data_IF_006649529805
#
_entry.id   IF_006649529805
#
_cell.length_a   1.000
_cell.length_b   1.000
_cell.length_c   1.000
_cell.angle_alpha   90.00
_cell.angle_beta   90.00
_cell.angle_gamma   90.00
#
_symmetry.space_group_name_H-M   'P 1'
#
loop_
_entity.id
_entity.type
_entity.pdbx_description
1 polymer ?
#
# COMPACT_ATOMS: atom_id res chain seq x y z
N UNK A 1 -4.77 3.07 17.17
CA UNK A 1 -4.31 3.81 16.03
C UNK A 1 -3.14 4.72 16.30
N UNK A 2 -2.93 5.04 15.54
CA UNK A 2 -1.69 5.70 14.91
C UNK A 2 -1.77 7.27 14.89
N UNK A 3 -1.14 8.55 14.93
CA UNK A 3 -1.89 9.72 15.29
C UNK A 3 0.21 10.20 14.97
N UNK A 4 0.16 10.60 13.58
CA UNK A 4 1.77 11.90 13.64
C UNK A 4 0.72 13.13 13.25
N UNK A 5 1.69 14.20 13.71
CA UNK A 5 1.50 15.57 14.04
C UNK A 5 2.36 16.56 13.58
N UNK A 6 2.18 17.40 12.77
CA UNK A 6 2.98 18.00 12.27
C UNK A 6 4.78 17.84 12.04
N UNK A 7 4.86 16.63 11.62
CA UNK A 7 5.91 15.71 11.41
C UNK A 7 7.43 15.97 10.76
N UNK A 8 7.94 17.04 11.34
CA UNK A 8 9.31 17.39 10.08
C UNK A 8 10.61 16.45 10.53
N UNK A 9 11.16 17.02 9.69
CA UNK A 9 12.99 16.08 9.33
C UNK A 9 13.15 16.88 8.54
N UNK A 10 14.55 17.08 9.24
CA UNK A 10 16.20 17.71 8.07
C UNK A 10 17.05 16.66 8.55
N UNK A 11 17.57 16.38 7.17
CA UNK A 11 19.40 15.89 7.38
C UNK A 11 20.59 17.11 7.19
N UNK A 12 20.79 17.07 8.06
CA UNK A 12 21.87 18.38 7.81
C UNK A 12 20.97 19.95 7.49
N UNK A 13 21.24 20.46 6.50
CA UNK A 13 20.74 21.61 5.86
C UNK A 13 19.62 20.79 4.62
N UNK A 14 19.15 20.28 4.49
CA UNK A 14 18.17 19.35 3.88
C UNK A 14 17.20 18.84 4.43
N UNK A 15 16.01 19.94 4.21
CA UNK A 15 14.45 19.35 4.82
C UNK A 15 14.18 18.39 3.50
N UNK A 16 13.14 17.24 4.92
CA UNK A 16 12.62 16.05 3.92
C UNK A 16 11.45 15.90 3.98
N UNK A 17 11.14 16.66 5.75
CA UNK A 17 9.09 16.32 5.38
C UNK A 17 9.34 17.63 6.06
N UNK A 18 8.02 18.47 5.65
CA UNK A 18 7.41 19.53 5.77
C UNK A 18 6.35 19.78 6.63
N UNK A 19 5.79 19.33 7.92
CA UNK A 19 4.78 19.51 8.56
C UNK A 19 3.78 18.09 8.33
N UNK A 20 4.33 17.20 8.17
CA UNK A 20 3.08 16.10 7.87
C UNK A 20 2.21 15.56 9.02
N UNK A 21 0.90 15.49 8.24
CA UNK A 21 0.11 15.07 9.58
C UNK A 21 -0.80 13.41 8.63
N UNK A 22 -0.87 12.78 9.97
CA UNK A 22 -1.75 11.69 9.08
C UNK A 22 -2.24 10.77 10.12
N UNK A 23 -3.21 10.16 10.25
CA UNK A 23 -3.65 9.15 11.36
C UNK A 23 -4.11 7.54 10.52
N UNK A 24 -3.76 6.74 11.04
CA UNK A 24 -4.22 5.08 10.65
C UNK A 24 -4.77 4.53 11.76
N UNK A 25 -6.14 4.44 11.30
CA UNK A 25 -7.21 3.91 12.34
C UNK A 25 -6.68 2.03 12.66
N UNK A 26 -7.15 1.98 13.85
CA UNK A 26 -7.36 0.75 14.29
C UNK A 26 -8.25 -0.19 13.59
N UNK A 27 -7.59 -1.53 13.22
CA UNK A 27 -8.46 -2.02 12.47
C UNK A 27 -8.26 -2.03 10.93
N UNK A 28 -7.76 -0.93 10.09
CA UNK A 28 -7.52 -0.10 8.52
C UNK A 28 -6.50 -0.61 7.77
N UNK A 29 -6.22 -0.37 7.12
CA UNK A 29 -4.48 -0.44 6.21
C UNK A 29 -4.74 1.02 5.45
N UNK A 30 -3.99 1.63 5.97
CA UNK A 30 -3.53 3.48 5.23
C UNK A 30 -2.63 3.11 4.48
N UNK A 31 -2.73 3.02 2.98
CA UNK A 31 -1.19 3.09 1.98
C UNK A 31 -0.70 4.49 2.12
N UNK A 32 0.41 4.69 2.33
CA UNK A 32 1.44 5.83 2.25
C UNK A 32 2.15 5.67 0.43
N UNK A 33 1.66 6.72 -0.20
CA UNK A 33 1.97 6.40 -1.78
C UNK A 33 2.64 7.67 -2.20
N UNK A 34 3.36 7.56 -2.59
CA UNK A 34 4.68 8.81 -3.37
C UNK A 34 6.01 8.38 -4.09
N UNK A 35 6.52 9.07 -4.73
CA UNK A 35 8.07 8.80 -5.85
C UNK A 35 9.15 8.05 -4.89
N UNK A 36 10.41 7.38 -5.21
CA UNK A 36 10.91 7.41 -4.68
C UNK A 36 11.81 8.73 -4.12
N UNK A 37 12.41 8.98 -3.00
CA UNK A 37 12.64 9.76 -2.33
C UNK A 37 11.67 11.04 -2.10
N UNK A 38 10.33 10.51 -1.76
CA UNK A 38 9.35 11.52 -1.51
C UNK A 38 8.95 11.42 0.68
N UNK A 39 10.01 10.45 0.90
CA UNK A 39 9.91 10.90 2.22
C UNK A 39 8.88 9.90 3.17
N UNK A 40 8.72 8.50 2.51
CA UNK A 40 7.81 7.59 2.73
C UNK A 40 8.87 6.53 4.41
N UNK A 41 9.65 6.46 3.85
CA UNK A 41 10.74 5.29 4.52
C UNK A 41 10.86 5.99 5.43
N UNK A 42 11.24 7.65 5.59
CA UNK A 42 12.00 8.65 6.69
C UNK A 42 10.60 8.83 7.33
N UNK A 43 9.38 8.88 6.97
CA UNK A 43 8.52 8.66 7.82
C UNK A 43 8.26 7.74 8.93
N UNK A 44 8.54 6.84 8.48
CA UNK A 44 8.85 5.07 8.77
C UNK A 44 9.54 5.25 10.07
N UNK A 45 11.04 5.35 9.64
CA UNK A 45 11.53 5.65 10.46
C UNK A 45 11.49 6.89 11.49
N UNK A 46 10.93 7.60 11.48
CA UNK A 46 10.76 8.39 12.67
C UNK A 46 9.48 7.93 13.69
N UNK A 47 8.71 6.98 12.66
CA UNK A 47 7.35 6.39 13.58
C UNK A 47 8.32 5.03 14.75
N UNK A 48 9.47 4.52 13.81
CA UNK A 48 10.11 3.60 14.95
C UNK A 48 11.71 4.65 15.68
N UNK A 49 11.43 5.66 15.75
CA UNK A 49 12.56 6.66 16.28
C UNK A 49 13.50 6.06 16.04
N UNK A 50 13.92 5.75 14.44
CA UNK A 50 15.44 5.17 14.65
C UNK A 50 16.25 6.70 13.78
N UNK A 51 15.28 8.31 13.47
CA UNK A 51 15.76 9.16 13.63
C UNK A 51 15.08 10.02 14.62
N UNK A 52 15.74 11.03 14.86
CA UNK A 52 15.06 12.37 15.69
C UNK A 52 14.28 13.32 14.81
N UNK A 53 13.40 13.94 15.10
CA UNK A 53 12.30 14.71 14.58
C UNK A 53 11.63 15.53 15.16
N UNK A 54 10.97 16.56 14.79
CA UNK A 54 10.07 17.49 15.54
C UNK A 54 8.59 17.00 14.79
N UNK A 55 7.54 17.46 16.00
CA UNK A 55 6.27 17.11 15.41
C UNK A 55 5.95 15.98 16.94
N UNK A 56 4.83 15.43 16.57
CA UNK A 56 4.24 14.37 17.82
C UNK A 56 4.11 13.30 16.48
N UNK A 57 4.31 11.89 17.39
CA UNK A 57 4.16 10.70 17.17
C UNK A 57 3.18 9.75 18.23
N UNK A 58 2.25 9.29 18.30
CA UNK A 58 1.54 8.49 19.32
C UNK A 58 0.76 7.36 18.60
N UNK A 59 0.87 6.14 19.62
CA UNK A 59 0.15 4.86 19.10
C UNK A 59 -0.35 4.93 20.50
N UNK A 60 -2.07 4.39 20.07
CA UNK A 60 -2.76 4.66 20.96
C UNK A 60 -3.08 5.70 22.07
N UNK A 61 -3.29 7.11 21.47
CA UNK A 61 -2.76 8.12 22.66
C UNK A 61 -1.42 8.05 23.01
N UNK A 62 -0.52 7.63 23.17
CA UNK A 62 0.90 7.44 23.60
C UNK A 62 1.96 7.65 22.91
N UNK A 63 3.14 8.54 23.39
CA UNK A 63 4.31 8.76 22.60
C UNK A 63 5.03 7.31 22.69
N UNK A 64 5.82 6.96 21.61
CA UNK A 64 6.60 6.00 20.89
C UNK A 64 7.62 5.50 22.12
N UNK A 65 7.67 4.56 22.79
CA UNK A 65 8.79 4.37 24.35
C UNK A 65 9.46 2.74 23.74
N UNK A 66 10.34 2.36 24.36
CA UNK A 66 10.46 1.11 24.24
C UNK A 66 10.16 0.10 24.42
N UNK A 67 8.57 0.41 25.49
CA UNK A 67 7.31 -0.46 25.75
C UNK A 67 7.03 -0.38 24.40
N UNK A 68 6.57 0.32 23.98
CA UNK A 68 5.75 0.51 22.41
C UNK A 68 6.07 -0.30 21.16
N UNK A 69 7.61 -0.62 21.49
CA UNK A 69 8.35 -1.25 20.21
C UNK A 69 7.74 -2.81 20.26
N UNK A 70 7.09 -3.15 21.32
CA UNK A 70 7.14 -4.70 21.39
C UNK A 70 5.87 -4.77 21.10
N UNK A 71 5.30 -3.97 20.60
CA UNK A 71 3.69 -3.99 19.90
C UNK A 71 3.87 -3.57 18.78
N UNK A 72 5.06 -3.28 17.53
CA UNK A 72 5.23 -2.71 16.30
C UNK A 72 5.64 -3.70 15.82
N UNK A 73 5.15 -4.30 14.63
CA UNK A 73 6.01 -5.13 13.39
C UNK A 73 6.14 -4.63 12.42
N UNK A 74 7.81 -4.30 12.16
CA UNK A 74 8.60 -3.60 11.11
C UNK A 74 8.80 -4.52 10.13
N UNK A 75 8.50 -4.13 8.61
CA UNK A 75 9.09 -5.11 7.24
C UNK A 75 9.59 -4.14 6.78
N UNK A 76 10.92 -3.53 6.42
CA UNK A 76 12.01 -2.76 5.88
C UNK A 76 11.95 -3.39 4.64
N UNK A 77 12.27 -2.42 3.51
CA UNK A 77 12.22 -2.68 2.14
C UNK A 77 13.51 -3.63 1.83
N UNK A 78 14.66 -3.49 2.19
CA UNK A 78 16.04 -4.47 2.39
C UNK A 78 15.89 -5.34 3.83
N UNK A 79 16.26 -6.85 3.19
CA UNK A 79 16.06 -7.84 3.82
C UNK A 79 17.29 -7.64 4.90
N UNK A 80 16.50 -7.92 6.14
CA UNK A 80 17.50 -8.07 7.41
C UNK A 80 17.87 -9.28 8.09
N UNK A 81 18.02 -10.24 7.22
CA UNK A 81 17.84 -11.42 7.84
C UNK A 81 19.43 -12.19 8.18
N UNK A 82 19.66 -13.01 8.95
CA UNK A 82 21.39 -13.28 9.47
C UNK A 82 21.04 -15.12 8.16
N UNK A 83 22.31 -14.72 7.41
CA UNK A 83 22.28 -15.78 6.27
C UNK A 83 22.60 -17.03 7.01
N UNK A 84 23.20 -17.38 8.00
CA UNK A 84 23.60 -18.13 8.93
C UNK A 84 22.91 -18.92 10.01
N UNK A 85 21.62 -17.98 10.27
CA UNK A 85 21.15 -18.63 11.01
C UNK A 85 19.94 -19.40 10.89
N UNK A 86 19.23 -20.90 11.07
CA UNK A 86 18.25 -20.60 10.82
C UNK A 86 16.70 -20.69 10.97
N UNK A 87 15.96 -21.05 10.24
CA UNK A 87 14.42 -20.20 10.31
C UNK A 87 13.88 -20.26 11.63
N UNK A 88 14.32 -21.46 11.98
CA UNK A 88 14.02 -21.07 14.04
C UNK A 88 14.87 -20.16 14.43
N UNK A 89 16.25 -20.48 14.36
CA UNK A 89 16.75 -19.34 15.34
C UNK A 89 16.61 -18.24 15.03
N UNK A 90 16.60 -17.74 13.78
CA UNK A 90 16.59 -16.54 13.14
C UNK A 90 15.20 -15.29 13.78
N UNK A 91 13.73 -16.89 14.18
CA UNK A 91 12.50 -16.12 14.32
C UNK A 91 12.49 -15.97 15.62
N UNK A 92 12.92 -17.27 16.58
CA UNK A 92 12.92 -17.30 18.13
C UNK A 92 13.64 -15.80 18.64
N UNK A 93 14.96 -15.13 17.72
CA UNK A 93 15.72 -14.35 18.22
C UNK A 93 14.97 -13.19 18.37
N UNK A 94 14.56 -12.60 16.81
CA UNK A 94 13.90 -11.66 17.52
C UNK A 94 11.97 -11.38 17.79
N UNK A 95 11.73 -12.06 17.76
CA UNK A 95 10.41 -12.66 18.59
C UNK A 95 10.73 -12.52 19.87
N UNK A 96 11.58 -13.13 20.51
CA UNK A 96 11.99 -13.08 21.96
C UNK A 96 12.36 -11.32 22.34
N UNK A 97 12.94 -10.63 21.38
CA UNK A 97 13.15 -9.60 21.37
C UNK A 97 11.65 -8.47 21.66
N UNK A 98 10.84 -8.91 21.00
CA UNK A 98 9.82 -8.56 21.32
C UNK A 98 8.42 -8.99 22.58
N UNK A 99 9.05 -9.94 23.26
CA UNK A 99 8.84 -10.46 24.18
C UNK A 99 8.17 -11.79 24.34
N UNK A 100 7.98 -12.55 22.97
CA UNK A 100 7.43 -13.70 23.34
C UNK A 100 8.44 -14.65 23.89
N UNK A 101 8.10 -15.79 24.47
CA UNK A 101 8.59 -16.58 25.35
C UNK A 101 9.09 -17.88 23.72
N UNK A 102 10.17 -18.41 24.11
CA UNK A 102 10.60 -19.58 23.59
C UNK A 102 9.59 -20.97 23.05
N UNK A 103 8.93 -21.09 24.06
CA UNK A 103 7.27 -21.76 23.78
C UNK A 103 6.57 -21.15 22.86
N UNK A 104 6.16 -20.19 23.50
CA UNK A 104 5.47 -19.80 22.08
C UNK A 104 5.53 -19.54 20.95
N UNK A 105 7.25 -19.27 20.68
CA UNK A 105 7.49 -19.19 19.15
C UNK A 105 7.49 -20.62 18.36
N UNK A 106 7.82 -21.41 19.26
CA UNK A 106 7.53 -23.02 18.81
C UNK A 106 6.21 -23.37 18.70
N UNK A 107 5.28 -23.08 18.77
CA UNK A 107 4.20 -23.37 19.53
C UNK A 107 3.59 -22.57 17.69
N UNK A 108 3.44 -21.69 17.89
CA UNK A 108 3.57 -20.34 16.56
C UNK A 108 4.20 -21.05 15.53
N UNK A 109 5.17 -20.96 15.12
CA UNK A 109 6.13 -20.78 13.96
C UNK A 109 5.76 -21.64 12.99
N UNK A 110 5.52 -23.19 13.13
CA UNK A 110 5.11 -23.82 12.40
C UNK A 110 3.84 -23.41 11.14
N UNK A 111 2.90 -22.91 11.98
CA UNK A 111 1.25 -22.42 11.98
C UNK A 111 1.71 -21.51 10.60
N UNK A 112 2.64 -20.61 11.43
CA UNK A 112 2.82 -19.34 10.50
C UNK A 112 3.57 -19.57 9.09
N UNK A 113 4.53 -20.79 8.98
CA UNK A 113 5.02 -21.74 8.04
C UNK A 113 4.68 -21.97 6.56
N UNK A 114 3.37 -22.56 7.33
CA UNK A 114 2.12 -23.26 6.90
C UNK A 114 1.35 -21.93 6.11
N UNK A 115 0.69 -21.24 6.86
CA UNK A 115 -0.02 -20.02 6.64
C UNK A 115 0.95 -18.78 5.34
N UNK A 116 1.86 -18.94 5.76
CA UNK A 116 2.74 -18.33 4.12
C UNK A 116 3.48 -19.46 3.27
N UNK A 117 2.97 -20.51 3.67
CA UNK A 117 3.54 -21.50 2.41
C UNK A 117 4.84 -21.48 2.00
N UNK A 118 5.60 -21.15 3.38
CA UNK A 118 7.08 -21.44 3.62
C UNK A 118 7.55 -22.59 3.10
N UNK A 119 8.63 -22.53 2.00
CA UNK A 119 9.57 -23.87 1.19
C UNK A 119 10.31 -24.22 2.23
N UNK A 120 10.45 -25.00 3.18
CA UNK A 120 11.98 -25.34 4.10
C UNK A 120 11.21 -25.96 5.34
N UNK A 121 12.25 -26.06 5.65
CA UNK A 121 12.58 -27.28 7.61
C UNK A 121 12.72 -25.55 8.61
N UNK A 122 12.28 -25.62 9.80
CA UNK A 122 12.74 -24.90 10.88
C UNK A 122 14.08 -25.18 10.87
N UNK A 123 14.71 -25.76 10.46
CA UNK A 123 16.51 -26.34 10.32
C UNK A 123 17.38 -25.73 9.49
N UNK A 124 16.52 -25.04 8.35
CA UNK A 124 17.33 -25.13 7.01
C UNK A 124 17.62 -23.66 7.38
N UNK A 125 18.79 -23.21 6.44
CA UNK A 125 19.62 -21.89 7.26
C UNK A 125 18.85 -20.66 6.06
N UNK A 126 19.05 -19.78 6.34
CA UNK A 126 18.42 -18.55 6.27
C UNK A 126 18.85 -18.73 4.32
N UNK A 127 20.24 -18.67 4.00
CA UNK A 127 20.74 -18.39 2.82
C UNK A 127 20.51 -19.82 1.96
N UNK A 128 20.62 -20.98 2.56
CA UNK A 128 20.16 -21.67 1.37
C UNK A 128 18.39 -21.48 1.04
N UNK A 129 17.34 -20.46 1.27
CA UNK A 129 16.10 -20.30 1.21
C UNK A 129 16.05 -19.16 -0.59
N UNK A 130 15.37 -19.51 -1.55
CA UNK A 130 15.00 -18.64 -2.31
C UNK A 130 14.59 -17.03 -1.80
N UNK A 131 14.48 -16.15 -2.49
CA UNK A 131 14.25 -14.91 -1.93
C UNK A 131 12.97 -14.21 -1.39
N UNK A 132 12.19 -15.43 -2.33
CA UNK A 132 10.44 -14.78 -2.10
C UNK A 132 10.54 -16.31 -0.51
N UNK A 133 11.08 -16.89 0.00
CA UNK A 133 11.12 -17.71 1.41
C UNK A 133 11.73 -16.93 2.12
N UNK A 134 12.84 -16.02 2.05
CA UNK A 134 13.13 -15.53 2.69
C UNK A 134 12.31 -14.06 2.95
N UNK A 135 11.45 -13.62 1.71
CA UNK A 135 10.92 -12.79 2.32
C UNK A 135 9.70 -12.95 3.46
N UNK A 136 9.25 -14.33 3.04
CA UNK A 136 7.88 -14.83 3.76
C UNK A 136 8.31 -15.05 5.20
N UNK A 137 9.45 -15.36 5.57
CA UNK A 137 10.57 -15.88 7.03
C UNK A 137 10.48 -14.17 7.62
N UNK A 138 10.84 -13.25 7.03
CA UNK A 138 10.97 -11.82 7.23
C UNK A 138 9.58 -11.47 7.79
N UNK A 139 8.57 -11.52 7.09
CA UNK A 139 7.17 -11.10 7.52
C UNK A 139 6.79 -12.10 8.76
N UNK A 140 7.00 -13.56 8.72
CA UNK A 140 6.78 -14.58 10.23
C UNK A 140 7.52 -13.73 10.68
N UNK A 141 8.58 -13.03 10.77
CA UNK A 141 9.26 -12.25 12.14
C UNK A 141 8.50 -11.25 12.26
N UNK A 142 7.91 -10.18 11.49
CA UNK A 142 7.29 -9.48 11.16
C UNK A 142 5.99 -8.90 12.40
N UNK A 143 5.32 -10.24 11.98
CA UNK A 143 3.77 -10.73 12.48
C UNK A 143 3.61 -11.78 13.70
N UNK A 144 4.71 -12.33 13.70
CA UNK A 144 4.14 -13.24 14.93
C UNK A 144 3.97 -13.07 16.25
N UNK A 145 4.31 -11.97 16.68
CA UNK A 145 4.03 -11.40 18.21
C UNK A 145 2.82 -10.84 18.12
N UNK A 146 1.83 -10.80 17.30
CA UNK A 146 0.82 -9.86 17.08
C UNK A 146 0.97 -8.66 17.25
N UNK A 147 1.37 -7.92 16.64
CA UNK A 147 1.38 -6.23 16.82
C UNK A 147 0.74 -5.37 16.57
N UNK A 148 0.24 -4.34 17.34
CA UNK A 148 -0.66 -3.63 17.04
C UNK A 148 -0.78 -2.97 15.95
N UNK A 149 0.51 -2.16 15.65
CA UNK A 149 0.81 -1.68 14.57
C UNK A 149 2.31 -2.48 13.92
N UNK A 150 1.64 -2.23 12.64
CA UNK A 150 2.26 -3.41 11.79
C UNK A 150 2.72 -1.92 10.22
N UNK A 151 4.12 -2.18 10.15
CA UNK A 151 4.39 -1.32 9.14
C UNK A 151 5.02 -2.08 8.06
N UNK A 152 4.91 -1.89 7.06
CA UNK A 152 5.11 -2.89 5.69
C UNK A 152 5.95 -1.67 4.89
N UNK A 153 7.59 -1.52 4.53
CA UNK A 153 7.80 -0.99 3.03
C UNK A 153 8.25 -1.69 2.00
N UNK A 154 7.55 -1.48 0.97
CA UNK A 154 7.30 -1.95 -0.53
C UNK A 154 7.68 -3.90 -0.17
N UNK A 155 5.99 -4.26 0.70
CA UNK A 155 6.15 -5.72 0.92
C UNK A 155 6.01 -6.78 0.15
N UNK A 156 5.16 -6.42 -0.77
CA UNK A 156 5.26 -7.14 -2.48
C UNK A 156 6.72 -7.25 -3.34
N UNK A 157 7.28 -6.27 -2.75
CA UNK A 157 9.05 -6.70 -3.40
C UNK A 157 9.55 -7.54 -3.74
N UNK A 158 9.46 -8.51 -5.21
CA UNK A 158 10.08 -9.56 -5.55
C UNK A 158 9.59 -10.88 -5.21
N UNK A 159 8.30 -10.54 -5.26
CA UNK A 159 7.34 -12.02 -5.00
C UNK A 159 6.75 -11.96 -6.64
N UNK A 160 6.00 -12.91 -6.55
CA UNK A 160 5.72 -13.50 -7.56
C UNK A 160 4.06 -13.62 -7.43
N UNK A 161 3.08 -13.65 -8.46
CA UNK A 161 1.61 -13.09 -8.15
C UNK A 161 1.07 -13.83 -7.31
N UNK A 162 1.27 -15.50 -7.09
CA UNK A 162 0.71 -16.36 -6.11
C UNK A 162 0.75 -16.13 -4.74
N UNK A 163 2.53 -16.05 -4.51
CA UNK A 163 3.32 -15.41 -3.05
C UNK A 163 2.12 -13.78 -2.70
N UNK A 164 1.87 -13.09 -3.68
CA UNK A 164 1.70 -12.09 -3.37
C UNK A 164 -0.01 -11.72 -3.21
N UNK A 165 -0.70 -12.89 -3.25
CA UNK A 165 -2.03 -13.09 -2.84
C UNK A 165 -2.15 -13.80 -1.58
N UNK A 166 -1.26 -14.93 -1.41
CA UNK A 166 -0.84 -15.21 0.10
C UNK A 166 -0.86 -14.07 1.05
N UNK A 167 -0.01 -13.03 0.83
CA UNK A 167 0.60 -12.17 1.81
C UNK A 167 -0.55 -10.99 1.94
N UNK A 168 -1.18 -10.92 0.82
CA UNK A 168 -2.52 -9.71 0.84
C UNK A 168 -3.81 -10.24 2.01
N UNK A 169 -3.73 -11.99 1.74
CA UNK A 169 -5.02 -12.69 2.35
C UNK A 169 -4.39 -12.05 3.95
N UNK A 170 -3.17 -12.47 4.37
CA UNK A 170 -2.48 -12.73 5.66
C UNK A 170 -2.31 -11.06 6.05
N UNK A 171 -2.57 -10.08 5.51
CA UNK A 171 -2.65 -8.75 5.90
C UNK A 171 -4.24 -8.22 6.16
N UNK A 172 -4.83 -8.72 5.70
CA UNK A 172 -6.35 -8.78 5.73
C UNK A 172 -6.83 -9.53 7.10
N UNK A 173 -6.63 -10.64 7.32
CA UNK A 173 -6.23 -11.23 8.61
C UNK A 173 -6.34 -10.29 9.92
N UNK A 174 -4.96 -9.77 9.80
CA UNK A 174 -4.17 -8.96 10.48
C UNK A 174 -5.00 -7.95 10.51
N UNK A 175 -5.65 -7.09 9.48
CA UNK A 175 -6.65 -6.26 10.02
C UNK A 175 -8.04 -6.50 10.55
N UNK A 176 -8.33 -7.69 9.90
CA UNK A 176 -9.29 -8.50 10.80
C UNK A 176 -9.15 -8.69 12.57
N UNK A 177 -7.96 -8.96 12.76
CA UNK A 177 -7.66 -9.14 13.78
C UNK A 177 -7.59 -7.98 14.83
N UNK A 178 -7.71 -6.39 13.94
CA UNK A 178 -8.28 -5.02 14.65
C UNK A 178 -6.37 -4.62 14.84
N UNK A 179 -5.43 -4.90 13.87
CA UNK A 179 -4.14 -4.54 13.93
C UNK A 179 -4.45 -3.27 13.15
N UNK A 180 -3.62 -1.98 13.18
CA UNK A 180 -3.31 -0.78 12.76
C UNK A 180 -2.02 -1.59 11.84
N UNK A 181 -2.33 -0.98 10.43
CA UNK A 181 -1.66 -1.40 9.26
C UNK A 181 -0.97 -0.04 8.39
N UNK A 182 0.12 0.34 8.23
CA UNK A 182 0.55 1.57 7.12
C UNK A 182 1.11 0.59 6.46
N UNK A 183 1.39 0.67 5.25
CA UNK A 183 1.88 -0.23 4.15
C UNK A 183 1.88 1.09 2.72
N UNK A 184 3.78 0.86 2.56
CA UNK A 184 3.94 1.55 1.52
C UNK A 184 4.50 0.81 0.06
N UNK A 185 3.43 1.34 -0.61
CA UNK A 185 3.73 0.43 -2.54
C UNK A 185 3.84 1.40 -3.28
N UNK A 186 4.37 1.66 -4.87
CA UNK A 186 4.38 1.80 -5.86
C UNK A 186 3.93 1.30 -6.88
N UNK A 187 3.02 0.35 -6.62
CA UNK A 187 2.28 -0.66 -7.63
C UNK A 187 0.76 -0.12 -6.92
N UNK A 188 0.35 0.59 -7.67
CA UNK A 188 -1.04 1.30 -7.13
C UNK A 188 -2.34 0.56 -7.32
N UNK A 189 -2.22 -0.47 -7.65
CA UNK A 189 -3.12 -1.96 -7.62
C UNK A 189 -3.37 -2.00 -6.42
N UNK A 190 -2.21 -2.60 -5.77
CA UNK A 190 -2.38 -3.28 -4.64
C UNK A 190 -2.85 -2.26 -3.54
N UNK A 191 -2.35 -0.73 -3.50
CA UNK A 191 -3.20 -0.11 -3.08
C UNK A 191 -4.73 0.44 -3.07
N UNK A 192 -5.36 0.19 -4.49
CA UNK A 192 -6.45 0.14 -4.50
C UNK A 192 -7.14 -1.05 -3.80
N UNK A 193 -6.71 -2.34 -4.14
CA UNK A 193 -7.61 -3.63 -3.35
C UNK A 193 -6.57 -3.73 -1.85
N UNK A 194 -5.88 -2.92 -1.37
CA UNK A 194 -5.68 -3.26 0.05
C UNK A 194 -6.14 -2.62 0.83
N UNK A 195 -6.08 -0.76 0.53
CA UNK A 195 -6.22 0.03 1.66
C UNK A 195 -7.65 0.53 1.49
N UNK A 196 -8.08 1.05 2.89
CA UNK A 196 -9.24 1.76 3.27
C UNK A 196 -8.84 2.89 3.02
N UNK A 197 -7.69 3.74 3.54
CA UNK A 197 -7.48 5.32 3.28
C UNK A 197 -5.95 4.91 2.46
N UNK A 198 -5.93 6.29 1.98
CA UNK A 198 -4.28 6.46 1.41
C UNK A 198 -4.25 7.76 1.84
N UNK A 199 -3.08 8.16 1.99
CA UNK A 199 -1.73 9.25 2.03
C UNK A 199 -0.71 9.48 0.83
N UNK A 200 -0.91 10.20 -0.03
CA UNK A 200 0.02 10.70 -0.87
C UNK A 200 0.73 11.67 -0.50
N UNK A 201 2.04 11.49 -0.50
CA UNK A 201 3.56 12.50 -0.41
C UNK A 201 4.07 12.79 -1.03
N UNK A 202 4.46 14.22 -2.26
CA UNK A 202 5.30 14.83 -2.55
C UNK A 202 6.02 15.72 -2.43
N UNK A 203 7.43 15.28 -2.44
CA UNK A 203 8.66 16.34 -1.67
C UNK A 203 8.25 16.76 -0.65
N UNK A 204 7.99 15.13 0.57
CA UNK A 204 7.67 15.31 2.02
C UNK A 204 6.94 16.29 2.74
N UNK A 205 5.45 16.23 2.20
CA UNK A 205 4.16 17.17 2.28
C UNK A 205 3.26 16.12 1.80
N UNK A 206 2.24 16.22 2.70
CA UNK A 206 0.97 15.20 1.79
C UNK A 206 -0.05 16.27 1.16
N UNK A 207 -0.09 15.87 -0.10
CA UNK A 207 -0.61 16.22 -1.14
C UNK A 207 -2.28 15.94 -1.40
N UNK A 208 -2.76 14.35 -0.80
CA UNK A 208 -3.88 13.65 -1.08
C UNK A 208 -4.04 13.23 0.14
N UNK A 209 -5.29 12.84 1.07
CA UNK A 209 -5.62 11.62 2.09
C UNK A 209 -6.96 11.46 2.10
N UNK A 210 -6.91 10.76 2.20
CA UNK A 210 -8.41 10.06 2.59
C UNK A 210 -8.51 8.67 1.90
N UNK A 211 -10.09 8.14 2.79
CA UNK A 211 -10.86 6.91 1.95
C UNK A 211 -10.62 7.19 0.33
N UNK A 212 -9.96 5.49 -0.05
CA UNK A 212 -9.21 5.41 -1.26
C UNK A 212 -10.75 5.52 -2.33
N UNK A 213 -11.64 5.55 -2.48
CA UNK A 213 -12.96 5.78 -2.83
C UNK A 213 -13.62 7.43 -3.24
N UNK A 214 -13.55 8.25 -1.47
CA UNK A 214 -13.89 9.42 -1.63
C UNK A 214 -12.30 9.94 -2.19
N UNK A 215 -11.32 10.00 -2.59
CA UNK A 215 -9.85 10.56 -3.24
C UNK A 215 -10.21 10.31 -4.64
N UNK A 216 -10.60 9.13 -4.85
CA UNK A 216 -11.38 8.75 -6.80
C UNK A 216 -12.43 9.76 -7.04
N UNK A 217 -13.15 9.79 -5.85
CA UNK A 217 -14.42 10.60 -6.54
C UNK A 217 -14.36 11.60 -6.27
N UNK A 218 -13.25 12.47 -5.51
CA UNK A 218 -12.72 14.10 -5.76
C UNK A 218 -12.61 14.34 -6.96
N UNK A 219 -11.54 13.54 -8.01
CA UNK A 219 -11.66 13.39 -9.34
C UNK A 219 -12.66 13.61 -10.44
N UNK A 220 -13.89 13.64 -10.13
CA UNK A 220 -14.83 13.07 -11.04
C UNK A 220 -15.20 11.51 -11.47
N UNK A 221 -16.06 11.78 -12.00
CA UNK A 221 -16.16 10.56 -13.13
C UNK A 221 -15.88 10.44 -14.21
N UNK A 222 -14.27 11.19 -14.52
CA UNK A 222 -13.57 11.31 -16.09
C UNK A 222 -13.71 10.51 -17.01
N UNK A 223 -13.75 9.16 -16.60
CA UNK A 223 -13.27 8.00 -17.39
C UNK A 223 -14.32 7.49 -18.01
N UNK A 224 -14.82 7.00 -19.34
CA UNK A 224 -16.08 6.02 -19.80
C UNK A 224 -15.10 5.38 -20.44
N UNK A 225 -15.64 3.70 -20.28
CA UNK A 225 -15.46 2.43 -20.97
C UNK A 225 -16.81 2.35 -22.17
N UNK A 226 -16.35 2.34 -23.14
CA UNK A 226 -17.57 1.72 -24.01
C UNK A 226 -16.87 0.62 -24.91
N UNK A 227 -18.16 -0.14 -25.61
CA UNK A 227 -17.88 -1.70 -26.75
C UNK A 227 -17.05 -0.52 -27.70
N UNK A 228 -16.10 -1.46 -28.14
CA UNK A 228 -15.69 -1.31 -29.64
C UNK A 228 -16.05 -1.44 -30.90
N UNK A 229 -17.57 -1.12 -30.59
CA UNK A 229 -18.69 -0.82 -32.07
C UNK A 229 -18.12 0.39 -32.79
N UNK A 230 -17.33 1.40 -32.08
CA UNK A 230 -17.20 2.78 -32.67
C UNK A 230 -16.09 2.90 -33.01
N UNK A 231 -15.84 3.59 -34.36
CA UNK A 231 -14.04 3.70 -34.59
C UNK A 231 -13.64 4.74 -33.76
N UNK A 232 -12.18 5.26 -33.79
CA UNK A 232 -11.98 6.02 -32.65
C UNK A 232 -11.66 7.67 -33.26
N UNK A 233 -12.05 7.94 -34.68
CA UNK A 233 -12.53 9.14 -35.01
C UNK A 233 -13.70 9.43 -34.57
N UNK A 234 -14.90 8.82 -34.67
CA UNK A 234 -16.11 8.68 -34.27
C UNK A 234 -16.66 8.91 -32.59
N UNK A 235 -15.37 8.74 -31.86
CA UNK A 235 -15.31 9.22 -30.51
C UNK A 235 -14.28 10.26 -30.16
N UNK A 236 -13.59 10.75 -31.14
CA UNK A 236 -12.43 11.89 -30.67
C UNK A 236 -13.85 13.04 -31.08
N UNK A 237 -14.71 13.15 -31.83
CA UNK A 237 -15.40 14.38 -32.21
C UNK A 237 -16.28 14.41 -31.16
N UNK A 238 -16.69 13.41 -29.94
CA UNK A 238 -17.48 13.48 -29.48
C UNK A 238 -17.30 14.99 -28.37
N UNK A 239 -18.37 15.84 -27.76
CA UNK A 239 -18.21 16.60 -27.12
C UNK A 239 -17.96 15.93 -25.50
N UNK A 240 -16.78 17.53 -24.86
CA UNK A 240 -16.49 16.46 -23.97
C UNK A 240 -15.15 15.57 -23.55
N UNK A 241 -15.16 15.01 -25.26
CA UNK A 241 -13.90 13.77 -25.14
C UNK A 241 -12.57 14.63 -25.63
N UNK A 242 -11.83 14.25 -24.62
CA UNK A 242 -10.11 14.94 -24.73
C UNK A 242 -9.06 14.14 -24.81
N UNK A 243 -9.58 12.69 -24.81
CA UNK A 243 -8.70 11.62 -24.95
C UNK A 243 -9.34 10.25 -25.30
N UNK A 244 -8.83 9.44 -26.50
CA UNK A 244 -9.57 8.19 -26.87
C UNK A 244 -8.29 7.31 -26.99
N UNK A 245 -8.35 5.70 -26.21
CA UNK A 245 -7.34 4.65 -25.92
C UNK A 245 -8.25 3.21 -26.39
N UNK A 246 -7.79 2.83 -26.51
CA UNK A 246 -7.93 1.38 -26.97
C UNK A 246 -7.40 0.78 -25.41
N UNK A 247 -8.08 -0.07 -24.98
CA UNK A 247 -7.91 -0.97 -23.52
C UNK A 247 -7.30 -2.15 -24.25
N UNK A 248 -6.35 -2.92 -23.17
CA UNK A 248 -6.61 -4.26 -23.53
C UNK A 248 -7.04 -5.16 -23.59
N UNK A 249 -8.05 -4.75 -22.97
CA UNK A 249 -9.35 -5.82 -23.10
C UNK A 249 -10.04 -5.52 -23.88
N UNK A 250 -10.16 -4.73 -25.11
CA UNK A 250 -10.45 -4.30 -26.26
C UNK A 250 -11.80 -3.36 -26.33
N UNK A 251 -11.84 -2.53 -25.11
CA UNK A 251 -12.63 -1.48 -24.69
C UNK A 251 -12.20 0.10 -25.48
N UNK A 252 -13.19 0.80 -25.82
CA UNK A 252 -12.37 2.24 -25.78
C UNK A 252 -12.57 2.84 -24.22
N UNK A 253 -11.59 3.22 -24.07
CA UNK A 253 -11.39 4.33 -22.86
C UNK A 253 -11.21 5.66 -23.45
N UNK A 254 -12.41 6.51 -22.80
CA UNK A 254 -12.46 7.78 -23.49
C UNK A 254 -12.36 8.72 -21.84
N UNK A 255 -11.21 9.99 -21.73
CA UNK A 255 -11.29 10.77 -20.87
C UNK A 255 -12.53 12.14 -21.14
N UNK A 256 -12.65 12.37 -20.06
CA UNK A 256 -14.04 13.26 -20.10
C UNK A 256 -12.82 14.69 -19.72
N UNK A 257 -13.85 15.83 -19.64
CA UNK A 257 -13.24 17.25 -19.34
C UNK A 257 -14.32 17.47 -18.31
N UNK A 258 -15.68 17.00 -18.68
CA UNK A 258 -16.86 17.00 -17.90
C UNK A 258 -17.42 15.62 -17.47
N UNK A 259 -17.54 15.36 -16.06
CA UNK A 259 -18.19 14.52 -15.32
C UNK A 259 -19.69 14.64 -15.79
N UNK A 260 -20.09 15.46 -15.81
CA UNK A 260 -21.45 15.16 -16.21
C UNK A 260 -22.05 14.97 -17.68
N UNK A 261 -21.00 15.02 -18.51
CA UNK A 261 -21.45 14.65 -20.56
C UNK A 261 -21.67 13.37 -20.53
N UNK A 262 -22.29 12.10 -19.14
CA UNK A 262 -22.44 10.86 -19.42
C UNK A 262 -23.49 10.67 -20.26
N UNK A 263 -24.48 11.08 -19.98
CA UNK A 263 -26.12 10.87 -20.07
C UNK A 263 -26.16 11.66 -21.70
N UNK A 264 -25.63 12.32 -22.07
CA UNK A 264 -25.59 13.13 -23.67
C UNK A 264 -24.84 12.49 -24.45
N UNK A 265 -23.80 12.01 -23.47
CA UNK A 265 -22.77 10.76 -24.82
C UNK A 265 -23.31 9.70 -24.46
N UNK A 266 -24.43 8.89 -23.80
CA UNK A 266 -24.96 7.13 -23.86
C UNK A 266 -25.74 8.04 -24.68
N UNK A 267 -27.30 8.66 -25.16
CA UNK A 267 -27.72 8.96 -25.67
C UNK A 267 -27.53 9.23 -27.04
N UNK A 268 -26.35 9.86 -27.66
CA UNK A 268 -25.21 10.06 -28.53
C UNK A 268 -24.77 8.76 -29.11
N UNK A 269 -23.79 8.00 -28.23
CA UNK A 269 -24.36 6.93 -29.23
C UNK A 269 -24.49 5.87 -29.00
N UNK A 270 -25.61 5.14 -27.94
CA UNK A 270 -26.91 4.60 -28.35
C UNK A 270 -27.87 4.69 -29.40
N UNK A 271 -27.65 5.68 -29.62
CA UNK A 271 -29.29 6.16 -30.53
C UNK A 271 -30.41 4.66 -30.86
N UNK A 272 -30.75 4.37 -29.59
CA UNK A 272 -31.52 3.31 -29.78
C UNK A 272 -31.09 2.11 -29.90
N UNK A 273 -29.55 2.16 -30.30
CA UNK A 273 -28.74 0.22 -29.97
C UNK A 273 -28.21 -0.15 -28.75
N UNK A 274 -28.57 -1.47 -29.11
CA UNK A 274 -28.13 -1.85 -27.68
C UNK A 274 -26.16 -1.48 -27.62
N UNK A 275 -25.72 -1.18 -26.28
CA UNK A 275 -24.43 -1.36 -25.72
C UNK A 275 -23.97 -2.28 -24.96
N UNK A 276 -23.09 -3.04 -25.54
CA UNK A 276 -22.49 -3.98 -24.24
C UNK A 276 -21.75 -3.45 -23.26
N UNK A 277 -21.12 -2.22 -23.31
CA UNK A 277 -20.68 -1.89 -22.24
C UNK A 277 -20.02 0.26 -22.54
N UNK A 278 -21.44 0.57 -21.41
CA UNK A 278 -20.84 1.94 -21.23
C UNK A 278 -21.07 1.95 -19.61
N UNK A 279 -19.88 2.27 -19.30
CA UNK A 279 -19.46 2.47 -18.15
C UNK A 279 -18.59 3.62 -17.66
N UNK A 280 -19.26 4.62 -16.26
CA UNK A 280 -18.43 5.49 -16.64
C UNK A 280 -17.96 5.78 -15.02
N UNK A 281 -16.39 6.24 -14.93
CA UNK A 281 -15.59 5.75 -13.50
C UNK A 281 -15.06 6.80 -13.08
N UNK A 282 -14.97 7.32 -12.11
CA UNK A 282 -13.71 8.18 -11.57
C UNK A 282 -12.12 7.22 -11.83
N UNK A 283 -11.13 7.86 -11.91
CA UNK A 283 -9.84 7.65 -12.54
C UNK A 283 -9.50 6.66 -11.20
N UNK A 284 -8.36 6.05 -12.03
CA UNK A 284 -7.95 4.61 -10.99
C UNK A 284 -6.56 6.00 -9.87
N UNK A 285 -5.94 4.95 -8.63
CA UNK A 285 -5.19 6.10 -7.82
C UNK A 285 -4.06 6.03 -9.13
N UNK A 286 -3.76 4.98 -9.82
CA UNK A 286 -2.19 5.01 -10.50
C UNK A 286 -2.52 5.97 -11.84
N UNK A 287 -3.75 6.69 -12.32
CA UNK A 287 -3.57 7.66 -12.74
C UNK A 287 -3.63 8.79 -11.85
N UNK A 288 -4.35 9.10 -11.19
CA UNK A 288 -4.68 10.46 -10.02
C UNK A 288 -2.85 10.68 -9.65
N UNK A 289 -1.68 9.50 -9.08
CA UNK A 289 -0.72 9.53 -8.63
C UNK A 289 0.18 10.34 -10.28
N UNK A 290 -0.72 9.78 -11.81
CA UNK A 290 0.25 10.22 -13.09
C UNK A 290 0.08 11.50 -13.07
N UNK A 291 -1.12 12.12 -12.67
CA UNK A 291 -1.61 13.53 -12.54
C UNK A 291 -0.75 14.42 -11.48
N UNK A 292 -1.03 14.05 -10.40
CA UNK A 292 -0.26 14.54 -9.20
C UNK A 292 1.66 14.55 -9.62
N UNK A 293 1.69 13.96 -10.27
CA UNK A 293 3.11 13.92 -10.82
C UNK A 293 3.41 14.09 -11.82
N UNK A 294 2.58 15.05 -12.54
CA UNK A 294 2.64 16.60 -13.69
C UNK A 294 3.61 15.25 -14.46
N UNK A 295 2.97 13.71 -14.55
CA UNK A 295 2.83 13.27 -15.84
C UNK A 295 1.45 13.14 -16.74
N UNK A 296 1.48 13.43 -18.25
CA UNK A 296 0.16 12.96 -18.27
C UNK A 296 -0.49 12.02 -19.07
N UNK A 297 -1.92 12.01 -18.64
CA UNK A 297 -2.14 10.31 -18.38
C UNK A 297 -2.98 10.02 -19.66
#
# INVERSE_FOLDING_TARGET
MLEIRHLEKSFGNKQVLFGVDLTAQQGHILGLVGKNGAGKTTIFHSILRFLDYSGEIRLDGKAISQETYKEIGYLPEERSLMPKLTIYEQVRYLANLKGMSTAEVKEKLPIWMEKLQVKGKLTDKIKSLSKGNQQKVQLIITMIHEPKLIILDEPFSGLDPVNTEVLKQVIFEEKERGATIIFSDHVMTNVEELCDELVMIRDGSVILSGPVQEVRNSFGKTRLFVSNDFSKEELEVLPHVTKVTMTKQGLWKLVLDDETAGPDLFDQLTKGRYLATFDQQAPTIDEIFKLESGVEV
#
